data_IF_750696795584
#
_entry.id   IF_750696795584
#
_cell.length_a   1.000
_cell.length_b   1.000
_cell.length_c   1.000
_cell.angle_alpha   90.00
_cell.angle_beta   90.00
_cell.angle_gamma   90.00
#
_symmetry.space_group_name_H-M   'P 1'
#
loop_
_entity.id
_entity.type
_entity.pdbx_description
1 polymer ?
#
# COMPACT_ATOMS: atom_id res chain seq x y z
N UNK A 1 18.20 -2.83 23.44
CA UNK A 1 17.59 -3.24 22.21
C UNK A 1 17.12 -2.35 21.16
N UNK A 2 17.47 -1.92 20.30
CA UNK A 2 16.98 -0.72 19.27
C UNK A 2 15.80 -1.18 18.50
N UNK A 3 14.51 -1.02 19.02
CA UNK A 3 13.84 -1.36 18.06
C UNK A 3 13.11 -0.40 17.14
N UNK A 4 13.07 -0.68 16.09
CA UNK A 4 12.82 0.16 14.87
C UNK A 4 11.02 -0.13 14.20
N UNK A 5 10.37 1.33 14.55
CA UNK A 5 8.65 1.16 15.44
C UNK A 5 8.63 2.31 13.17
N UNK A 6 7.65 1.31 12.60
CA UNK A 6 6.83 1.81 11.18
C UNK A 6 5.60 2.18 11.54
N UNK A 7 4.77 3.20 10.94
CA UNK A 7 3.42 3.32 10.63
C UNK A 7 3.17 2.50 10.10
N UNK A 8 1.90 1.82 10.58
CA UNK A 8 0.72 0.66 10.08
C UNK A 8 -0.12 1.65 9.08
N UNK A 9 -0.69 0.83 8.34
CA UNK A 9 -2.09 1.46 7.05
C UNK A 9 -2.99 2.49 8.22
N UNK A 10 -3.08 1.92 9.66
CA UNK A 10 -4.02 2.53 10.33
C UNK A 10 -3.61 4.04 11.18
N UNK A 11 -2.42 3.99 10.98
CA UNK A 11 -1.45 4.98 11.25
C UNK A 11 -1.50 5.91 10.12
N UNK A 12 -1.12 5.89 9.45
CA UNK A 12 -1.30 6.52 7.86
C UNK A 12 -2.98 7.82 7.90
N UNK A 13 -3.85 6.57 7.70
CA UNK A 13 -5.05 6.97 7.73
C UNK A 13 -5.13 7.83 8.43
N UNK A 14 -4.94 7.56 9.84
CA UNK A 14 -5.01 8.41 11.31
C UNK A 14 -4.46 9.97 10.74
N UNK A 15 -3.27 10.31 9.97
CA UNK A 15 -2.35 11.04 9.85
C UNK A 15 -3.19 11.81 8.99
N UNK A 16 -3.73 11.63 7.87
CA UNK A 16 -4.43 11.83 6.86
C UNK A 16 -5.77 12.26 7.02
N UNK A 17 -6.79 11.15 7.36
CA UNK A 17 -8.06 11.77 7.70
C UNK A 17 -8.49 12.11 8.89
N UNK A 18 -7.59 12.25 9.69
CA UNK A 18 -7.78 12.45 11.73
C UNK A 18 -8.64 11.47 12.25
N UNK A 19 -9.68 10.51 11.43
CA UNK A 19 -10.77 9.62 11.27
C UNK A 19 -11.01 9.27 13.13
N UNK A 20 -9.65 9.00 13.35
CA UNK A 20 -9.80 8.37 15.02
C UNK A 20 -9.52 9.46 16.27
N UNK A 21 -9.65 10.29 15.92
CA UNK A 21 -9.38 11.54 17.24
C UNK A 21 -8.14 10.99 17.90
N UNK A 22 -7.55 11.10 17.33
CA UNK A 22 -6.14 10.20 18.03
C UNK A 22 -5.79 11.61 18.88
N UNK A 23 -5.14 11.29 20.08
CA UNK A 23 -4.52 12.68 20.79
C UNK A 23 -3.62 13.27 20.47
N UNK A 24 -3.56 14.96 19.94
CA UNK A 24 -2.64 15.68 19.25
C UNK A 24 -1.36 15.28 19.53
N UNK A 25 -1.00 14.92 20.81
CA UNK A 25 0.35 14.57 21.33
C UNK A 25 0.93 12.94 20.61
N UNK A 26 0.25 12.07 20.79
CA UNK A 26 0.33 10.78 20.09
C UNK A 26 0.29 11.06 18.31
N UNK A 27 -0.70 11.54 17.96
CA UNK A 27 -0.77 12.31 16.44
C UNK A 27 1.21 12.86 16.25
N UNK A 28 1.56 13.59 16.69
CA UNK A 28 2.56 14.23 16.74
C UNK A 28 3.71 12.86 17.26
N UNK A 29 3.42 12.44 17.88
CA UNK A 29 4.82 11.19 17.63
C UNK A 29 4.86 10.01 16.40
N UNK A 30 3.76 10.02 16.13
CA UNK A 30 2.89 9.02 14.97
C UNK A 30 3.41 9.67 13.69
N UNK A 31 4.00 10.64 13.54
CA UNK A 31 4.33 11.80 12.41
C UNK A 31 6.04 11.76 12.88
N UNK A 32 6.47 11.58 13.34
CA UNK A 32 7.64 11.70 13.73
C UNK A 32 8.16 10.12 13.47
N UNK A 33 7.57 9.05 13.30
CA UNK A 33 7.93 7.50 13.40
C UNK A 33 7.91 7.79 11.75
N UNK A 34 9.42 7.64 11.00
CA UNK A 34 8.88 7.19 9.62
C UNK A 34 9.48 6.05 9.39
N UNK A 35 9.57 4.79 10.10
CA UNK A 35 9.93 3.42 10.11
C UNK A 35 11.64 3.28 9.69
N UNK A 36 12.19 4.39 9.95
CA UNK A 36 13.76 4.57 9.76
C UNK A 36 14.60 4.76 10.90
N UNK A 37 13.57 5.39 11.82
CA UNK A 37 14.40 5.73 13.32
C UNK A 37 13.63 4.79 14.28
N UNK A 38 15.14 4.44 15.18
CA UNK A 38 15.44 3.57 16.25
C UNK A 38 14.26 4.43 17.09
N UNK A 39 14.26 3.79 18.14
CA UNK A 39 12.95 4.06 19.28
C UNK A 39 14.37 5.13 20.27
N UNK A 40 15.47 4.67 20.28
CA UNK A 40 16.88 6.16 20.77
C UNK A 40 16.46 7.04 20.39
N UNK A 41 16.33 7.34 18.96
CA UNK A 41 16.13 8.72 18.16
C UNK A 41 14.70 9.20 17.92
N UNK A 42 13.66 8.21 18.12
CA UNK A 42 12.04 9.03 18.68
C UNK A 42 12.77 9.22 19.62
N UNK A 43 13.27 8.80 21.12
CA UNK A 43 13.16 9.46 22.52
C UNK A 43 13.96 10.93 22.20
N UNK A 44 15.08 11.12 21.51
CA UNK A 44 15.55 12.56 21.38
C UNK A 44 14.98 13.48 20.48
N UNK A 45 13.80 12.84 19.64
CA UNK A 45 13.07 13.98 19.04
C UNK A 45 11.87 14.06 19.50
N UNK A 46 11.10 13.39 20.46
CA UNK A 46 9.80 13.31 20.95
C UNK A 46 10.45 13.82 22.60
N UNK A 47 10.54 15.26 22.75
CA UNK A 47 10.99 15.36 24.27
C UNK A 47 10.34 15.46 25.31
N UNK A 48 9.17 14.79 25.14
CA UNK A 48 7.87 14.87 26.29
C UNK A 48 7.46 13.62 25.96
N UNK A 49 7.57 12.45 27.13
CA UNK A 49 6.57 11.41 27.18
C UNK A 49 7.16 9.85 26.17
N UNK A 50 8.32 10.08 25.22
CA UNK A 50 8.47 9.26 24.04
C UNK A 50 7.65 7.99 24.29
N UNK A 51 8.39 7.27 25.54
CA UNK A 51 7.97 5.96 25.57
C UNK A 51 6.51 5.62 25.78
N UNK A 52 5.95 6.33 26.52
CA UNK A 52 4.42 6.29 26.78
C UNK A 52 3.60 6.73 25.65
N UNK A 53 3.97 7.59 24.83
CA UNK A 53 3.56 7.86 23.42
C UNK A 53 3.72 6.53 22.53
N UNK A 54 5.04 6.23 22.07
CA UNK A 54 5.52 4.99 21.45
C UNK A 54 4.36 3.60 21.86
N UNK A 55 4.42 3.42 23.12
CA UNK A 55 3.95 2.17 23.87
C UNK A 55 2.49 2.54 23.13
N UNK A 56 1.56 3.56 23.45
CA UNK A 56 0.17 3.78 23.34
C UNK A 56 -0.18 3.53 21.88
N UNK A 57 0.92 4.31 21.12
CA UNK A 57 0.71 3.71 19.31
C UNK A 57 0.74 2.59 18.84
N UNK A 58 1.59 1.91 20.10
CA UNK A 58 1.87 -0.02 19.63
C UNK A 58 0.74 -0.67 19.93
N UNK A 59 -0.09 -0.44 21.24
CA UNK A 59 -1.04 -0.78 21.99
C UNK A 59 -2.21 -0.72 20.87
N UNK A 60 -2.63 0.82 20.46
CA UNK A 60 -3.61 0.81 19.29
C UNK A 60 -3.30 0.64 18.01
N UNK A 61 -2.21 0.10 17.88
CA UNK A 61 -1.92 -0.29 16.12
C UNK A 61 -1.67 0.54 15.41
N UNK A 62 -1.38 1.77 16.06
CA UNK A 62 -0.69 2.51 14.77
C UNK A 62 0.55 2.45 14.31
N UNK A 63 1.43 2.37 14.85
CA UNK A 63 2.86 1.79 14.70
C UNK A 63 2.91 0.11 15.18
N UNK A 64 3.92 -0.31 14.08
CA UNK A 64 4.79 -1.62 14.33
C UNK A 64 6.13 -1.71 14.79
N UNK A 65 7.14 -3.21 14.74
CA UNK A 65 8.21 -2.91 15.44
C UNK A 65 8.64 -3.93 14.22
N UNK A 66 8.70 -3.24 13.05
CA UNK A 66 9.40 -4.23 11.99
C UNK A 66 10.93 -4.44 12.01
N UNK A 67 11.62 -4.09 13.00
CA UNK A 67 13.10 -4.64 13.39
C UNK A 67 13.97 -4.53 14.21
N UNK A 68 14.52 -5.68 15.36
CA UNK A 68 15.23 -5.22 16.56
C UNK A 68 16.88 -6.01 16.12
N UNK A 69 17.27 -4.94 15.34
CA UNK A 69 18.90 -5.41 15.01
C UNK A 69 19.99 -4.44 15.62
N UNK A 70 20.96 -4.70 16.27
CA UNK A 70 21.67 -4.19 16.95
C UNK A 70 22.82 -2.91 15.77
N UNK A 71 22.44 -2.10 16.21
CA UNK A 71 23.59 -1.03 16.38
C UNK A 71 24.12 -0.31 14.63
N UNK A 72 23.99 0.59 14.26
CA UNK A 72 24.59 1.71 13.86
C UNK A 72 25.77 1.76 12.71
N UNK A 73 25.16 2.35 11.43
CA UNK A 73 26.28 3.30 11.62
C UNK A 73 25.23 4.55 10.79
N UNK A 74 25.32 5.90 11.00
CA UNK A 74 24.76 7.25 10.76
C UNK A 74 26.21 7.41 10.05
N UNK A 75 25.99 8.50 8.91
CA UNK A 75 24.67 9.62 8.56
C UNK A 75 24.29 9.24 7.55
N UNK A 76 23.10 8.93 7.25
CA UNK A 76 22.90 9.54 6.04
C UNK A 76 22.35 11.02 6.17
N UNK A 77 23.13 11.81 5.12
CA UNK A 77 23.15 13.08 4.33
C UNK A 77 21.58 13.45 3.79
N UNK A 78 21.12 14.70 3.59
CA UNK A 78 19.40 15.13 3.52
C UNK A 78 19.53 13.75 1.88
N UNK A 79 18.51 13.86 1.83
CA UNK A 79 18.37 12.87 0.39
C UNK A 79 18.35 14.10 -0.72
N UNK A 80 19.95 13.18 -1.47
CA UNK A 80 19.99 14.34 -2.42
C UNK A 80 19.01 13.77 -3.61
N UNK A 81 18.84 15.01 -4.39
CA UNK A 81 17.49 15.13 -5.53
C UNK A 81 17.63 13.64 -6.41
N UNK A 82 18.59 13.18 -6.18
CA UNK A 82 18.39 11.82 -7.25
C UNK A 82 17.33 11.02 -6.39
N UNK A 83 17.68 10.55 -4.91
CA UNK A 83 16.66 9.05 -3.70
C UNK A 83 15.68 10.07 -4.14
N UNK A 84 14.62 10.81 -4.25
CA UNK A 84 13.52 11.27 -4.23
C UNK A 84 13.03 11.47 -5.83
N UNK A 85 13.66 11.51 -6.74
CA UNK A 85 13.08 11.44 -8.35
C UNK A 85 13.31 9.81 -8.48
N UNK A 86 14.15 9.03 -8.00
CA UNK A 86 14.04 7.51 -7.48
C UNK A 86 13.04 6.52 -7.24
N UNK A 87 12.60 7.44 -6.14
CA UNK A 87 11.39 6.98 -5.74
C UNK A 87 9.60 7.29 -6.13
N UNK A 88 9.87 8.67 -6.66
CA UNK A 88 8.94 9.16 -7.33
C UNK A 88 8.66 8.58 -9.30
N UNK A 89 10.10 7.86 -9.49
CA UNK A 89 10.01 7.12 -10.85
C UNK A 89 9.74 5.71 -10.79
N UNK A 90 9.65 5.32 -9.62
CA UNK A 90 9.58 3.72 -9.23
C UNK A 90 7.78 4.14 -9.00
N UNK A 91 6.95 4.95 -8.18
CA UNK A 91 5.67 5.27 -8.40
C UNK A 91 5.15 5.13 -9.70
N UNK A 92 5.51 6.05 -9.94
CA UNK A 92 5.24 6.25 -11.49
C UNK A 92 5.19 5.34 -12.22
N UNK A 93 6.35 4.48 -12.45
CA UNK A 93 6.30 3.08 -12.59
C UNK A 93 5.16 2.38 -12.94
N UNK A 94 4.98 2.30 -11.46
CA UNK A 94 4.09 1.01 -10.74
C UNK A 94 2.58 1.60 -11.19
N UNK A 95 2.03 2.83 -11.43
CA UNK A 95 1.11 3.18 -11.92
C UNK A 95 1.00 3.18 -13.10
N UNK A 96 1.82 3.20 -13.98
CA UNK A 96 2.37 2.76 -15.93
C UNK A 96 1.55 1.70 -15.74
N UNK A 97 2.33 0.50 -15.12
CA UNK A 97 2.34 -0.62 -15.11
C UNK A 97 0.75 -1.14 -14.68
N UNK A 98 0.05 -0.43 -13.78
CA UNK A 98 -1.48 -0.83 -13.36
C UNK A 98 -2.04 -0.36 -14.24
N UNK A 99 -2.25 0.61 -15.26
CA UNK A 99 -2.63 0.95 -15.98
C UNK A 99 -3.18 0.63 -17.08
N UNK A 100 -1.70 -0.20 -17.81
CA UNK A 100 -1.29 -0.81 -18.82
C UNK A 100 -2.19 -2.66 -18.48
N UNK A 101 -2.27 -3.09 -17.71
CA UNK A 101 -2.58 -3.82 -16.50
C UNK A 101 -3.79 -3.88 -16.95
N UNK A 102 -4.41 -2.98 -16.66
CA UNK A 102 -5.95 -2.27 -16.92
C UNK A 102 -6.94 -2.28 -17.95
N UNK A 103 -5.97 -1.58 -18.77
CA UNK A 103 -6.51 -1.33 -20.73
C UNK A 103 -6.08 -2.77 -21.15
N UNK A 104 -5.28 -3.92 -21.05
CA UNK A 104 -5.20 -5.09 -21.36
C UNK A 104 -6.28 -6.02 -21.00
N UNK A 105 -6.77 -5.34 -19.67
CA UNK A 105 -7.59 -6.57 -19.08
C UNK A 105 -8.74 -6.13 -19.57
N UNK A 106 -8.91 -5.53 -19.61
CA UNK A 106 -10.41 -4.64 -20.38
C UNK A 106 -11.10 -4.94 -21.90
N UNK A 107 -9.71 -4.98 -22.96
CA UNK A 107 -9.94 -5.03 -23.84
C UNK A 107 -9.70 -6.78 -24.51
N UNK A 108 -9.17 -7.36 -23.20
CA UNK A 108 -9.31 -8.88 -23.25
C UNK A 108 -10.46 -9.35 -23.38
N UNK A 109 -11.00 -8.74 -22.03
CA UNK A 109 -12.27 -9.13 -21.48
C UNK A 109 -13.46 -8.46 -22.41
N UNK A 110 -13.50 -7.58 -23.02
CA UNK A 110 -14.50 -7.11 -24.47
C UNK A 110 -14.48 -8.11 -25.76
N UNK A 111 -13.35 -8.09 -25.94
CA UNK A 111 -13.12 -9.16 -26.76
C UNK A 111 -13.66 -10.41 -26.51
N UNK A 112 -13.84 -11.11 -25.54
CA UNK A 112 -13.90 -12.39 -25.38
C UNK A 112 -15.75 -12.77 -24.85
N UNK A 113 -16.16 -11.48 -23.67
CA UNK A 113 -17.50 -11.97 -23.68
C UNK A 113 -18.45 -10.79 -24.56
N UNK A 114 -17.84 -9.67 -24.80
CA UNK A 114 -18.64 -9.00 -25.77
C UNK A 114 -19.68 -7.70 -25.15
N UNK A 115 -20.65 -7.12 -25.11
CA UNK A 115 -21.36 -6.00 -24.62
C UNK A 115 -21.59 -7.08 -22.99
N UNK A 116 -21.71 -7.98 -22.66
CA UNK A 116 -21.84 -8.30 -21.40
C UNK A 116 -21.22 -7.80 -20.47
N UNK A 117 -19.54 -7.86 -20.98
CA UNK A 117 -18.70 -7.29 -19.77
C UNK A 117 -18.46 -5.73 -19.58
N UNK A 118 -19.14 -5.01 -19.93
CA UNK A 118 -19.27 -2.96 -20.19
C UNK A 118 -19.40 -2.91 -18.44
N UNK A 119 -20.43 -3.72 -17.80
CA UNK A 119 -20.06 -3.21 -16.51
C UNK A 119 -18.88 -3.15 -15.93
N UNK A 120 -18.56 -4.38 -15.95
CA UNK A 120 -17.36 -5.09 -15.39
C UNK A 120 -16.29 -3.56 -16.01
N UNK A 121 -15.79 -3.81 -17.09
CA UNK A 121 -15.13 -2.46 -17.96
C UNK A 121 -14.70 -1.31 -17.40
N UNK A 122 -16.34 -1.05 -16.75
CA UNK A 122 -16.38 0.38 -16.27
C UNK A 122 -15.90 0.69 -15.03
N UNK A 123 -16.09 -0.60 -14.16
CA UNK A 123 -15.83 -1.09 -12.53
C UNK A 123 -13.86 -0.99 -12.76
N UNK A 124 -13.53 -1.17 -13.46
CA UNK A 124 -11.89 -1.85 -13.80
C UNK A 124 -11.44 -0.67 -14.10
N UNK A 125 -11.96 0.37 -15.09
CA UNK A 125 -11.26 1.83 -15.60
C UNK A 125 -11.83 2.61 -14.42
N UNK A 126 -12.72 2.61 -13.21
CA UNK A 126 -12.56 3.24 -12.11
C UNK A 126 -12.01 2.59 -10.77
N UNK A 127 -10.95 1.82 -11.10
CA UNK A 127 -9.98 1.10 -10.02
C UNK A 127 -8.99 2.23 -10.06
N UNK A 128 -8.42 2.35 -9.22
CA UNK A 128 -7.25 3.63 -8.59
C UNK A 128 -6.33 2.83 -7.75
N UNK A 129 -6.51 1.51 -7.28
CA UNK A 129 -5.21 0.58 -6.83
C UNK A 129 -5.49 -0.80 -7.39
N UNK A 130 -4.29 -1.24 -6.99
CA UNK A 130 -4.16 -2.65 -7.74
C UNK A 130 -5.24 -3.44 -7.06
N UNK A 131 -5.83 -3.13 -5.48
CA UNK A 131 -6.41 -3.75 -4.93
C UNK A 131 -7.88 -4.14 -5.87
N UNK A 132 -8.96 -2.83 -5.85
CA UNK A 132 -9.88 -2.32 -6.94
C UNK A 132 -9.71 -3.16 -7.66
N UNK A 133 -8.80 -3.22 -8.59
CA UNK A 133 -8.30 -3.76 -9.69
C UNK A 133 -8.52 -5.53 -9.83
N UNK A 134 -7.89 -6.10 -8.77
CA UNK A 134 -7.56 -7.17 -8.65
C UNK A 134 -9.47 -7.77 -8.51
N UNK A 135 -10.57 -7.13 -7.71
CA UNK A 135 -11.47 -7.39 -7.14
C UNK A 135 -12.40 -7.31 -8.79
N UNK A 136 -12.47 -6.24 -9.28
CA UNK A 136 -13.06 -6.12 -10.76
C UNK A 136 -12.39 -7.31 -11.60
N UNK A 137 -11.20 -7.63 -11.78
CA UNK A 137 -10.23 -8.78 -12.44
C UNK A 137 -11.44 -10.01 -11.94
N UNK A 138 -11.40 -10.58 -10.81
CA UNK A 138 -12.08 -12.20 -10.00
C UNK A 138 -13.53 -11.71 -10.39
N UNK A 139 -14.37 -11.02 -10.41
CA UNK A 139 -15.41 -10.49 -11.44
C UNK A 139 -15.62 -10.85 -12.50
N UNK A 140 -14.67 -10.05 -13.35
CA UNK A 140 -14.38 -10.24 -14.95
C UNK A 140 -14.23 -12.03 -15.12
N UNK A 141 -13.41 -12.86 -14.13
CA UNK A 141 -12.96 -14.07 -14.38
C UNK A 141 -14.43 -14.88 -14.61
N UNK A 142 -15.30 -14.34 -13.27
CA UNK A 142 -16.59 -15.34 -12.54
C UNK A 142 -17.21 -15.26 -14.30
N UNK A 143 -17.54 -14.09 -14.58
CA UNK A 143 -18.35 -13.69 -15.84
C UNK A 143 -17.51 -14.50 -16.85
N UNK A 144 -16.32 -14.75 -17.22
CA UNK A 144 -16.30 -15.71 -18.42
C UNK A 144 -16.47 -17.24 -17.65
N UNK A 145 -15.92 -17.12 -16.86
CA UNK A 145 -16.42 -18.78 -16.31
C UNK A 145 -17.91 -18.88 -16.45
N UNK A 146 -18.73 -18.48 -16.32
CA UNK A 146 -20.43 -18.68 -16.92
C UNK A 146 -20.41 -18.41 -18.38
N UNK A 147 -19.37 -17.57 -18.94
CA UNK A 147 -19.89 -17.27 -20.53
C UNK A 147 -19.21 -18.11 -21.14
N UNK A 148 -17.70 -18.51 -21.15
CA UNK A 148 -16.89 -19.21 -22.05
C UNK A 148 -16.27 -20.42 -21.46
N UNK A 149 -16.62 -20.88 -19.89
CA UNK A 149 -16.34 -22.06 -19.32
C UNK A 149 -15.10 -21.78 -18.50
N UNK A 150 -14.75 -23.19 -17.82
CA UNK A 150 -13.59 -23.02 -17.23
C UNK A 150 -12.33 -22.60 -17.21
N UNK A 151 -12.04 -22.94 -18.44
CA UNK A 151 -10.84 -22.65 -18.62
C UNK A 151 -10.14 -21.36 -19.18
N UNK A 152 -11.60 -20.96 -20.16
CA UNK A 152 -10.91 -19.70 -20.54
C UNK A 152 -11.26 -18.98 -19.18
N UNK A 153 -11.22 -19.07 -18.32
CA UNK A 153 -11.59 -17.99 -16.80
C UNK A 153 -9.94 -18.53 -16.44
N UNK A 154 -9.44 -19.75 -16.09
CA UNK A 154 -8.26 -19.88 -15.26
C UNK A 154 -7.21 -19.38 -16.97
N UNK A 155 -7.37 -19.15 -17.76
CA UNK A 155 -6.20 -18.26 -18.79
C UNK A 155 -6.39 -16.85 -18.56
N UNK A 156 -7.36 -16.66 -18.27
CA UNK A 156 -7.53 -14.79 -18.05
C UNK A 156 -7.40 -14.77 -16.55
N UNK A 157 -7.48 -15.63 -15.69
CA UNK A 157 -7.27 -15.10 -14.25
C UNK A 157 -5.19 -15.16 -14.30
N UNK A 158 -4.58 -16.32 -14.75
CA UNK A 158 -3.13 -17.01 -15.26
C UNK A 158 -3.02 -15.23 -15.49
N UNK A 159 -3.32 -14.92 -16.70
CA UNK A 159 -2.69 -13.43 -17.33
C UNK A 159 -2.86 -12.46 -16.47
N UNK A 160 -3.57 -12.21 -15.28
CA UNK A 160 -4.22 -10.97 -14.93
C UNK A 160 -3.93 -10.90 -13.80
N UNK A 161 -4.10 -11.77 -12.42
CA UNK A 161 -3.98 -12.23 -11.14
C UNK A 161 -2.96 -12.77 -10.79
N UNK A 162 -1.92 -12.28 -10.85
CA UNK A 162 -0.69 -12.76 -10.42
C UNK A 162 -1.04 -13.83 -8.84
N UNK A 163 -0.35 -14.44 -8.59
CA UNK A 163 -1.16 -15.33 -7.22
C UNK A 163 -0.01 -14.64 -6.23
N UNK A 164 -1.13 -14.02 -4.89
CA UNK A 164 -0.83 -13.56 -4.14
C UNK A 164 0.72 -12.97 -3.95
N UNK A 165 1.22 -12.05 -4.09
CA UNK A 165 2.44 -11.00 -3.18
C UNK A 165 1.58 -10.44 -2.12
#
# INVERSE_FOLDING_TARGET
>A
MSSVYRKTDKGLAEIETRAHRLAPRLRTALIMVDGKRSDDELRKLIMTDADGALKSLLDEGYVEIISTTPQKPAPAAAPTPAAAAAAAQAAAAGQRALDDVRRKAIRSLTEQVGPVAEAVAIKMEKAHNWEELRHSLEIAQDILRNTRGNTAANEFGERFLPPGT
#
